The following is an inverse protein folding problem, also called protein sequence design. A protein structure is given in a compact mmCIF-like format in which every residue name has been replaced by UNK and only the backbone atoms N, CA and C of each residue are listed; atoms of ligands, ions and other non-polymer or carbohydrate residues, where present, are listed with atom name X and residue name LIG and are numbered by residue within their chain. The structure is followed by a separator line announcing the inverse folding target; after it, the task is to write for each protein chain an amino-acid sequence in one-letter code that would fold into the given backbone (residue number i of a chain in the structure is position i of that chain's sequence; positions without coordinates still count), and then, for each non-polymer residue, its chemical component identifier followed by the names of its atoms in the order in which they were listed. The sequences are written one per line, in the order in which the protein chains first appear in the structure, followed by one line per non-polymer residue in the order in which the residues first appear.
data_IF_994859417529
#
_entry.id   IF_994859417529
#
_cell.length_a   1.000
_cell.length_b   1.000
_cell.length_c   1.000
_cell.angle_alpha   90.00
_cell.angle_beta   90.00
_cell.angle_gamma   90.00
#
_symmetry.space_group_name_H-M   'P 1'
#
loop_
_entity.id
_entity.type
_entity.pdbx_description
1 polymer ?
#
# COMPACT_ATOMS: atom_id res chain seq x y z
N UNK A 1 -12.66 -3.87 -7.68
CA UNK A 1 -13.86 -3.32 -8.21
C UNK A 1 -13.56 -1.59 -8.31
N UNK A 2 -12.68 -0.98 -7.70
CA UNK A 2 -12.70 0.76 -8.42
C UNK A 2 -11.43 0.78 -9.50
N UNK A 3 -10.64 -0.35 -9.48
CA UNK A 3 -9.71 -0.14 -10.42
C UNK A 3 -10.10 -0.69 -11.78
N UNK A 4 -11.19 -1.79 -11.69
CA UNK A 4 -11.84 -1.88 -13.12
C UNK A 4 -13.01 -1.10 -14.02
N UNK A 5 -12.89 0.50 -13.04
CA UNK A 5 -13.43 1.54 -13.70
C UNK A 5 -12.73 2.82 -13.83
N UNK A 6 -11.23 2.47 -13.84
CA UNK A 6 -10.33 2.98 -13.95
C UNK A 6 -9.89 3.16 -15.46
N UNK A 7 -9.76 4.98 -15.74
CA UNK A 7 -9.31 5.08 -17.51
C UNK A 7 -7.76 5.08 -17.37
N UNK A 8 -7.41 4.83 -16.60
CA UNK A 8 -5.51 4.79 -16.22
C UNK A 8 -5.22 3.98 -16.08
N UNK A 9 -5.68 2.81 -15.17
CA UNK A 9 -5.08 1.60 -14.84
C UNK A 9 -5.66 0.31 -15.33
N UNK A 10 -5.29 -0.86 -15.85
CA UNK A 10 -5.69 -1.69 -16.27
C UNK A 10 -5.76 -2.86 -15.35
N UNK A 11 -6.49 -3.48 -14.53
CA UNK A 11 -6.26 -4.51 -13.50
C UNK A 11 -5.87 -5.83 -14.75
N UNK A 12 -4.93 -6.73 -14.93
CA UNK A 12 -4.78 -7.86 -15.38
C UNK A 12 -4.41 -9.18 -14.14
N UNK A 13 -3.85 -9.17 -12.85
CA UNK A 13 -3.67 -10.11 -12.23
C UNK A 13 -4.24 -9.77 -10.77
N UNK A 14 -4.92 -10.84 -10.42
CA UNK A 14 -5.25 -11.35 -9.36
C UNK A 14 -4.65 -12.24 -8.11
N UNK A 15 -3.71 -11.88 -7.42
CA UNK A 15 -2.34 -12.91 -6.98
C UNK A 15 -3.12 -13.02 -5.16
N UNK A 16 -3.45 -14.34 -4.61
CA UNK A 16 -3.15 -14.92 -3.29
C UNK A 16 -2.22 -15.87 -2.98
N UNK A 17 -3.18 -16.85 -2.02
CA UNK A 17 -2.10 -17.75 -1.08
C UNK A 17 -3.29 -18.63 -0.56
N UNK A 18 -4.87 -18.53 -1.06
CA UNK A 18 -6.22 -19.17 -0.93
C UNK A 18 -6.38 -19.71 -2.04
N UNK A 19 -6.37 -20.67 -2.08
CA UNK A 19 -7.02 -21.32 -3.50
C UNK A 19 -8.51 -20.88 -3.79
N UNK A 20 -9.02 -21.45 -2.72
CA UNK A 20 -10.72 -21.07 -2.68
C UNK A 20 -11.11 -19.56 -2.26
N UNK A 21 -10.25 -18.70 -1.90
CA UNK A 21 -10.58 -17.64 -1.77
C UNK A 21 -11.43 -16.98 -2.27
N UNK A 22 -13.02 -16.26 -1.88
CA UNK A 22 -13.90 -15.43 -2.46
C UNK A 22 -13.21 -14.32 -3.52
N UNK A 23 -11.84 -13.70 -3.35
CA UNK A 23 -11.14 -12.84 -3.71
C UNK A 23 -11.02 -12.80 -5.15
N UNK A 24 -10.05 -14.29 -4.83
CA UNK A 24 -9.58 -14.83 -6.69
C UNK A 24 -10.73 -15.77 -7.14
N UNK A 25 -12.04 -16.13 -6.54
CA UNK A 25 -13.08 -16.21 -7.50
C UNK A 25 -13.67 -15.09 -7.95
N UNK A 26 -13.59 -14.05 -7.30
CA UNK A 26 -14.02 -12.96 -8.01
C UNK A 26 -13.71 -12.26 -9.03
N UNK A 27 -12.48 -12.36 -8.99
CA UNK A 27 -11.49 -12.25 -10.11
C UNK A 27 -11.54 -12.66 -11.47
N UNK A 28 -11.44 -14.16 -10.96
CA UNK A 28 -11.71 -15.11 -12.18
C UNK A 28 -12.83 -14.67 -13.09
N UNK A 29 -14.26 -14.74 -12.18
CA UNK A 29 -15.75 -14.06 -13.01
C UNK A 29 -15.72 -12.95 -13.66
N UNK A 30 -14.49 -11.69 -13.39
CA UNK A 30 -13.84 -10.99 -13.90
C UNK A 30 -13.26 -10.44 -15.17
N UNK A 31 -12.69 -11.74 -15.59
CA UNK A 31 -11.85 -12.29 -16.43
C UNK A 31 -10.50 -11.97 -16.41
N UNK A 32 -10.14 -11.58 -15.14
CA UNK A 32 -8.93 -11.79 -14.41
C UNK A 32 -8.03 -12.70 -14.60
N UNK A 33 -6.77 -12.74 -14.72
CA UNK A 33 -5.41 -14.01 -14.71
C UNK A 33 -5.62 -13.90 -13.02
N UNK A 34 -5.76 -15.36 -12.32
CA UNK A 34 -5.43 -15.17 -11.12
C UNK A 34 -4.68 -16.28 -10.37
N UNK A 35 -3.75 -16.86 -9.30
CA UNK A 35 -2.90 -17.45 -8.75
C UNK A 35 -3.02 -17.95 -7.22
N UNK A 36 -3.29 -18.95 -6.43
CA UNK A 36 -3.32 -19.32 -5.54
C UNK A 36 -1.27 -19.18 -4.77
N UNK A 37 -1.01 -19.36 -5.84
CA UNK A 37 1.06 -19.46 -5.61
C UNK A 37 1.59 -18.02 -5.42
N UNK A 38 1.05 -17.14 -4.30
CA UNK A 38 1.45 -15.93 -4.22
C UNK A 38 1.92 -15.13 -5.31
N UNK A 39 2.76 -14.10 -4.73
CA UNK A 39 3.35 -13.93 -6.17
C UNK A 39 4.66 -14.18 -6.91
N UNK A 40 4.70 -15.56 -6.54
CA UNK A 40 5.60 -16.81 -7.54
C UNK A 40 5.11 -17.28 -8.63
N UNK A 41 3.19 -17.58 -8.60
CA UNK A 41 2.61 -17.93 -9.66
C UNK A 41 2.47 -16.94 -10.27
N UNK A 42 3.15 -15.53 -10.65
CA UNK A 42 2.22 -14.70 -11.62
C UNK A 42 3.82 -14.19 -12.12
N UNK A 43 5.10 -14.27 -11.40
CA UNK A 43 6.38 -13.95 -12.19
C UNK A 43 6.41 -14.27 -14.13
N UNK A 44 5.99 -15.55 -13.92
CA UNK A 44 6.78 -16.35 -15.02
C UNK A 44 6.09 -15.69 -15.90
N UNK A 45 5.18 -14.78 -16.51
CA UNK A 45 4.24 -14.25 -17.09
C UNK A 45 4.00 -13.31 -17.11
N UNK A 46 4.60 -12.17 -16.53
CA UNK A 46 4.13 -11.07 -15.70
C UNK A 46 4.65 -9.99 -16.50
N UNK A 47 5.62 -9.80 -17.16
CA UNK A 47 6.52 -9.32 -18.18
C UNK A 47 5.45 -9.47 -19.79
N UNK A 48 5.05 -10.64 -20.14
CA UNK A 48 4.45 -10.42 -21.36
C UNK A 48 3.20 -10.52 -21.04
N UNK A 49 2.51 -10.31 -19.90
CA UNK A 49 1.18 -9.81 -19.37
C UNK A 49 1.56 -8.03 -19.17
N UNK A 50 2.22 -7.51 -19.45
CA UNK A 50 2.60 -6.25 -19.36
C UNK A 50 1.87 -5.39 -18.05
N UNK A 51 2.55 -6.59 -16.96
CA UNK A 51 2.40 -5.79 -15.31
C UNK A 51 3.57 -4.60 -15.29
N UNK A 52 3.03 -3.63 -15.18
CA UNK A 52 4.05 -2.24 -14.56
C UNK A 52 3.76 -1.57 -13.46
N UNK A 53 2.76 -2.21 -12.90
CA UNK A 53 2.70 -1.87 -11.23
C UNK A 53 1.80 -2.85 -10.44
N UNK A 54 2.01 -3.18 -9.61
CA UNK A 54 1.82 -4.36 -8.04
C UNK A 54 1.42 -3.28 -7.05
N UNK A 55 0.22 -3.84 -6.72
CA UNK A 55 -0.28 -3.11 -5.60
C UNK A 55 -0.09 -4.37 -4.25
N UNK A 56 0.63 -4.24 -3.22
CA UNK A 56 0.61 -4.85 -2.37
C UNK A 56 -0.12 -4.83 -1.38
N UNK A 57 -1.19 -5.50 -1.09
CA UNK A 57 -2.17 -5.57 0.32
C UNK A 57 -2.13 -6.93 1.10
N UNK A 58 -0.71 -7.42 1.19
CA UNK A 58 -0.75 -8.47 1.95
C UNK A 58 -0.77 -8.15 3.36
N UNK A 59 0.85 -8.07 3.73
CA UNK A 59 1.53 -8.05 5.23
C UNK A 59 2.41 -7.42 5.44
N UNK A 60 2.83 -6.92 6.46
CA UNK A 60 4.10 -6.53 6.44
C UNK A 60 5.57 -7.14 6.43
N UNK A 61 5.22 -8.39 6.54
CA UNK A 61 5.78 -9.53 7.02
C UNK A 61 6.78 -10.06 5.84
N UNK A 62 5.99 -9.98 4.29
CA UNK A 62 5.86 -10.58 3.40
C UNK A 62 6.81 -9.75 2.48
N UNK A 63 6.04 -8.24 2.82
CA UNK A 63 6.37 -7.40 1.62
C UNK A 63 7.68 -7.32 1.02
N UNK A 64 8.81 -6.92 1.97
CA UNK A 64 10.19 -7.21 1.49
C UNK A 64 10.31 -8.11 0.67
N UNK A 65 10.40 -9.45 0.04
CA UNK A 65 10.38 -10.58 -0.40
C UNK A 65 9.43 -10.43 -1.96
N UNK A 66 8.33 -9.90 -1.89
CA UNK A 66 7.36 -9.61 -2.55
C UNK A 66 7.94 -8.11 -3.32
N UNK A 67 8.12 -7.39 -2.46
CA UNK A 67 8.60 -5.84 -3.31
C UNK A 67 10.10 -6.51 -4.27
N UNK A 68 10.48 -7.23 -3.75
CA UNK A 68 12.65 -7.50 -4.41
C UNK A 68 12.16 -8.49 -5.62
N UNK A 69 11.05 -9.23 -5.51
CA UNK A 69 10.49 -10.53 -6.60
C UNK A 69 9.80 -9.22 -7.80
N UNK A 70 8.76 -8.92 -7.43
CA UNK A 70 8.24 -7.65 -8.77
C UNK A 70 9.22 -6.64 -8.81
N UNK A 71 10.03 -6.14 -8.39
CA UNK A 71 11.24 -5.18 -8.57
C UNK A 71 12.19 -5.92 -9.45
N UNK A 72 12.54 -6.93 -9.20
CA UNK A 72 13.35 -7.84 -9.98
C UNK A 72 12.79 -8.15 -11.97
N UNK A 73 11.83 -7.99 -12.23
CA UNK A 73 11.07 -8.26 -12.98
C UNK A 73 10.64 -6.50 -13.98
N UNK A 74 11.01 -5.52 -13.09
CA UNK A 74 11.12 -3.76 -13.62
C UNK A 74 9.63 -3.26 -13.37
N UNK A 75 8.95 -3.84 -12.77
CA UNK A 75 7.19 -3.72 -12.12
C UNK A 75 7.77 -2.23 -10.83
N UNK A 76 6.74 -1.83 -10.59
CA UNK A 76 6.65 -0.67 -9.68
C UNK A 76 5.41 -1.62 -8.21
N UNK A 77 6.28 -0.93 -7.41
CA UNK A 77 5.10 -2.02 -6.36
C UNK A 77 4.75 -0.48 -5.40
N UNK A 78 3.45 -0.65 -5.23
CA UNK A 78 2.70 -0.08 -4.24
C UNK A 78 2.55 -0.37 -3.06
N UNK A 79 2.76 -0.31 -1.84
CA UNK A 79 3.20 -0.49 -0.59
C UNK A 79 2.04 -0.47 0.01
N UNK A 80 0.31 -1.21 0.15
CA UNK A 80 -0.58 -1.08 0.82
C UNK A 80 -0.52 -1.53 2.39
N UNK A 81 0.67 -1.88 2.55
CA UNK A 81 0.87 -2.95 4.03
C UNK A 81 1.77 -1.86 5.07
N UNK A 82 1.63 -1.95 6.20
CA UNK A 82 2.28 -1.22 7.17
C UNK A 82 3.90 -1.47 6.99
N UNK A 83 4.71 -2.14 5.99
CA UNK A 83 5.46 -2.80 6.55
C UNK A 83 6.77 -1.18 6.49
N UNK A 84 6.38 0.08 6.04
CA UNK A 84 7.49 1.05 5.40
C UNK A 84 8.63 0.98 4.84
N UNK A 85 8.43 0.31 3.41
CA UNK A 85 9.89 0.30 3.17
C UNK A 85 9.99 1.44 1.74
N UNK A 86 10.60 2.00 1.57
CA UNK A 86 10.52 2.69 0.46
C UNK A 86 10.02 4.18 0.90
N UNK A 87 10.36 5.08 -0.11
CA UNK A 87 9.33 6.93 0.17
C UNK A 87 8.07 6.74 1.07
N UNK A 88 7.41 7.32 1.76
CA UNK A 88 6.37 7.34 2.22
C UNK A 88 5.36 8.20 1.19
N UNK A 89 4.02 7.90 0.75
CA UNK A 89 3.35 8.31 -0.25
C UNK A 89 2.06 9.21 0.18
N UNK A 90 2.03 10.29 0.84
CA UNK A 90 0.42 10.70 1.06
C UNK A 90 0.13 11.82 -0.25
N UNK A 91 -0.78 11.23 -1.20
CA UNK A 91 -0.77 12.13 -2.32
C UNK A 91 -1.30 13.17 -2.33
N UNK A 92 -2.16 13.88 -1.35
CA UNK A 92 -2.43 15.21 -1.24
C UNK A 92 -1.64 16.06 -0.80
N UNK A 93 -0.14 15.78 -0.08
CA UNK A 93 0.94 15.93 0.71
C UNK A 93 1.92 16.34 0.02
N UNK A 94 2.30 15.08 -0.55
CA UNK A 94 4.05 15.20 -1.05
C UNK A 94 4.06 14.29 -2.61
N UNK A 95 3.32 13.83 -3.28
CA UNK A 95 3.10 12.91 -4.60
C UNK A 95 3.90 13.35 -5.42
N UNK A 96 4.26 14.62 -5.56
CA UNK A 96 4.98 15.04 -6.96
C UNK A 96 6.65 14.47 -6.09
N UNK A 97 6.86 14.77 -4.78
CA UNK A 97 8.36 14.05 -4.07
C UNK A 97 8.47 12.90 -3.88
N UNK A 98 7.47 12.27 -4.08
CA UNK A 98 7.65 10.41 -4.20
C UNK A 98 7.62 10.04 -5.05
N UNK A 99 6.83 10.67 -6.56
CA UNK A 99 7.13 10.31 -7.53
C UNK A 99 8.73 10.83 -8.10
N UNK A 100 9.55 11.90 -8.03
CA UNK A 100 10.37 12.25 -8.64
C UNK A 100 11.21 11.43 -7.91
N UNK A 101 11.18 10.33 -7.15
CA UNK A 101 12.13 9.85 -5.89
C UNK A 101 12.60 8.81 -6.93
N UNK A 102 11.87 8.17 -8.13
CA UNK A 102 11.99 7.27 -9.15
C UNK A 102 12.00 6.06 -7.89
N UNK A 103 11.33 5.64 -6.73
CA UNK A 103 11.50 4.19 -6.07
C UNK A 103 10.79 3.53 -6.53
N UNK A 104 11.70 2.40 -6.87
CA UNK A 104 10.66 0.74 -7.59
C UNK A 104 9.93 0.53 -6.56
N UNK A 105 9.33 0.57 -5.03
CA UNK A 105 8.18 1.02 -4.14
C UNK A 105 7.86 1.53 -3.46
N UNK A 106 6.67 2.10 -3.00
CA UNK A 106 6.45 3.35 -2.69
C UNK A 106 4.96 2.89 -1.37
N UNK A 107 5.70 3.16 -0.42
CA UNK A 107 4.79 2.85 1.11
C UNK A 107 3.46 4.15 1.33
N UNK A 108 2.54 3.73 0.76
CA UNK A 108 0.91 4.06 0.89
C UNK A 108 0.77 4.23 2.38
N UNK A 109 1.38 4.38 3.32
CA UNK A 109 1.41 4.62 5.05
C UNK A 109 0.90 3.59 5.42
N UNK A 110 -0.53 3.99 5.79
CA UNK A 110 -1.74 2.96 6.64
C UNK A 110 -3.25 3.97 6.23
N UNK A 111 -4.20 3.23 6.14
CA UNK A 111 -5.39 3.80 5.97
C UNK A 111 -5.70 5.18 6.76
N UNK A 112 -6.07 4.66 8.07
CA UNK A 112 -5.28 5.91 9.04
C UNK A 112 -4.65 7.10 8.77
N UNK A 113 -3.09 6.69 8.32
CA UNK A 113 -2.38 7.40 7.95
C UNK A 113 -2.86 8.64 6.61
N UNK A 114 -3.68 8.10 5.98
CA UNK A 114 -3.74 8.52 4.51
C UNK A 114 -4.68 9.16 5.20
N UNK A 115 -5.81 9.48 5.49
CA UNK A 115 -7.11 10.10 6.22
C UNK A 115 -6.95 10.87 7.31
N UNK A 116 -5.54 11.28 7.92
CA UNK A 116 -5.43 12.13 8.82
C UNK A 116 -4.05 12.75 8.50
N UNK A 117 -3.09 12.56 8.05
CA UNK A 117 -1.78 12.82 7.78
C UNK A 117 -1.98 14.51 7.66
N UNK A 118 -2.58 14.27 6.10
CA UNK A 118 -3.19 15.70 5.30
C UNK A 118 -3.26 16.33 6.46
N UNK A 119 -4.32 16.72 7.34
CA UNK A 119 -5.04 17.80 8.36
C UNK A 119 -3.44 18.32 8.86
N UNK A 120 -2.95 16.85 9.70
CA UNK A 120 -1.45 17.83 10.30
C UNK A 120 -0.69 18.43 9.23
N UNK A 121 -0.41 18.02 8.21
CA UNK A 121 0.23 18.74 7.16
C UNK A 121 -0.25 20.09 6.83
N UNK A 122 -1.11 20.13 6.66
CA UNK A 122 -1.96 21.65 6.89
C UNK A 122 -1.77 22.58 7.44
N UNK A 123 -1.34 22.21 9.02
CA UNK A 123 -1.40 22.64 10.21
C UNK A 123 0.17 23.23 10.16
N UNK A 124 1.21 22.37 10.38
CA UNK A 124 2.58 22.27 9.79
C UNK A 124 3.18 23.35 8.65
N UNK A 125 2.22 23.44 7.83
CA UNK A 125 2.47 24.48 6.56
C UNK A 125 2.23 25.65 7.42
N UNK A 126 1.16 26.48 8.31
CA UNK A 126 1.65 27.53 8.95
C UNK A 126 1.92 27.61 9.69
N UNK A 127 2.67 26.77 10.86
CA UNK A 127 3.11 26.66 12.14
C UNK A 127 3.72 25.28 12.39
N UNK A 128 5.08 25.29 13.70
CA UNK A 128 5.36 24.42 13.91
C UNK A 128 4.47 23.38 14.69
N UNK A 129 4.22 22.26 14.13
CA UNK A 129 3.58 20.98 15.00
C UNK A 129 4.69 20.54 16.10
N UNK A 130 5.02 20.76 17.49
CA UNK A 130 5.73 19.49 17.84
C UNK A 130 4.78 18.36 18.17
N UNK A 131 4.17 17.69 18.63
CA UNK A 131 3.69 16.62 18.95
C UNK A 131 2.06 16.70 17.74
N UNK A 132 1.93 15.45 16.77
CA UNK A 132 0.56 15.25 16.14
C UNK A 132 0.26 13.50 16.90
N UNK A 133 -0.91 13.29 16.98
CA UNK A 133 -1.57 11.91 17.57
C UNK A 133 -3.30 12.33 16.63
N UNK A 134 -2.95 10.67 16.48
CA UNK A 134 -4.11 10.25 15.90
C UNK A 134 -5.29 9.09 16.22
N UNK A 135 -6.23 9.80 16.27
CA UNK A 135 -7.07 8.40 17.42
C UNK A 135 -8.32 7.92 15.84
N UNK A 136 -7.94 6.85 16.16
CA UNK A 136 -8.91 6.22 14.70
C UNK A 136 -10.14 4.60 15.48
N UNK A 137 -10.92 5.31 15.46
CA UNK A 137 -11.86 4.08 15.40
C UNK A 137 -12.08 3.18 14.34
N UNK A 138 -11.65 1.82 14.17
CA UNK A 138 -12.37 1.24 13.08
C UNK A 138 -13.09 0.23 13.54
N UNK A 139 -14.12 -0.42 12.46
CA UNK A 139 -15.05 -1.12 12.62
C UNK A 139 -14.48 -2.69 12.58
N UNK A 140 -15.08 -3.18 13.46
CA UNK A 140 -14.18 -5.01 14.15
C UNK A 140 -14.66 -5.35 12.89
N UNK A 141 -15.06 -5.78 11.74
CA UNK A 141 -15.99 -6.11 10.82
C UNK A 141 -15.16 -5.64 9.25
N UNK A 142 -14.41 -4.33 9.48
CA UNK A 142 -13.32 -3.87 8.41
C UNK A 142 -11.98 -4.07 8.77
N UNK A 143 -11.68 -4.61 10.04
CA UNK A 143 -10.28 -5.28 11.06
C UNK A 143 -10.17 -6.63 10.35
N UNK A 144 -9.85 -6.80 9.35
CA UNK A 144 -9.46 -8.34 9.08
C UNK A 144 -8.14 -8.70 10.04
N UNK A 145 -8.08 -10.19 9.46
CA UNK A 145 -6.60 -10.99 10.31
C UNK A 145 -5.82 -10.38 10.12
N UNK A 146 -5.22 -9.45 8.96
CA UNK A 146 -3.89 -9.11 8.64
C UNK A 146 -3.87 -7.63 9.22
N UNK A 147 -4.78 -7.04 9.54
CA UNK A 147 -4.91 -5.77 10.31
C UNK A 147 -4.67 -5.99 11.78
N UNK A 148 -5.02 -7.08 12.27
CA UNK A 148 -5.05 -7.57 13.35
C UNK A 148 -3.14 -7.53 13.84
N UNK A 149 -2.89 -8.44 13.33
CA UNK A 149 -1.88 -9.05 13.56
C UNK A 149 -0.52 -8.12 12.58
N UNK A 150 -0.78 -7.14 12.38
CA UNK A 150 0.43 -5.63 11.79
C UNK A 150 -0.12 -4.77 12.80
N UNK A 151 -0.82 -4.59 14.05
CA UNK A 151 -1.21 -3.67 14.91
C UNK A 151 0.03 -2.72 15.24
N UNK A 152 0.76 -3.24 15.85
CA UNK A 152 2.16 -2.32 16.10
C UNK A 152 2.86 -1.77 15.18
N UNK A 153 3.06 -2.71 13.69
CA UNK A 153 3.77 -1.89 12.51
C UNK A 153 2.98 -0.62 12.11
N UNK A 154 1.22 -0.98 12.10
CA UNK A 154 0.50 0.05 11.90
C UNK A 154 0.69 1.51 12.79
N UNK A 155 0.72 1.18 14.02
CA UNK A 155 1.12 2.24 14.85
C UNK A 155 2.31 2.91 14.19
N UNK A 156 3.72 2.26 14.53
CA UNK A 156 4.94 2.88 14.50
C UNK A 156 4.75 3.64 13.22
N UNK A 157 3.71 3.26 11.54
CA UNK A 157 4.31 3.37 10.65
C UNK A 157 3.39 4.93 10.07
N UNK A 158 2.47 4.52 10.95
CA UNK A 158 1.73 5.87 11.00
C UNK A 158 1.88 7.18 11.83
N UNK A 159 2.57 6.70 13.06
CA UNK A 159 3.78 7.86 13.96
C UNK A 159 4.54 8.46 12.44
N UNK A 160 5.58 7.55 12.37
CA UNK A 160 6.68 8.21 11.51
C UNK A 160 5.76 8.70 10.28
N UNK A 161 4.54 8.68 9.79
CA UNK A 161 4.16 9.51 8.59
C UNK A 161 3.94 10.25 9.25
N UNK A 162 3.22 10.66 10.64
CA UNK A 162 2.68 11.96 11.04
C UNK A 162 4.22 12.62 11.14
N UNK A 163 5.26 12.33 11.50
CA UNK A 163 6.60 12.82 11.12
C UNK A 163 7.05 13.59 9.79
N UNK A 164 7.76 12.25 9.00
CA UNK A 164 7.83 12.81 8.22
C UNK A 164 7.29 13.48 6.49
N UNK A 165 5.70 12.78 6.64
CA UNK A 165 5.32 13.84 5.67
C UNK A 165 3.74 14.86 6.18
N UNK A 166 3.35 14.35 7.15
CA UNK A 166 2.69 15.53 8.41
C UNK A 166 3.60 16.80 8.56
N UNK A 167 4.81 16.56 8.84
CA UNK A 167 5.69 17.50 9.27
C UNK A 167 5.42 17.81 11.33
N UNK A 168 5.65 17.56 11.70
CA UNK A 168 5.08 17.21 13.05
C UNK A 168 6.04 16.73 13.84
N UNK A 169 7.20 17.20 14.88
CA UNK A 169 8.46 16.86 15.55
C UNK A 169 8.82 15.23 16.09
N UNK A 170 7.01 14.79 16.36
CA UNK A 170 6.80 13.81 16.61
C UNK A 170 5.87 13.35 16.20
N UNK A 171 4.89 12.23 16.34
CA UNK A 171 4.17 11.68 16.01
C UNK A 171 3.41 10.17 17.15
#
# INVERSE_FOLDING_TARGET
MKAMRSDVIEPVWMVGVVADSPGLARAQELGLKTTADGVDGMLPTMKEDGVQICFDATSAYVHADNSRKVNEQGAVMIDLTPAAIGPFCVPPVNLAEAVSAQAMNVNMVTCGGQATIPLVAAVSRVQPVSYGEIVATVSSKSAGPGTRKNIDEFTRTTATGIERVGGASSG
#
